data_IF_107101512937
#
_entry.id   IF_107101512937
#
_cell.length_a   1.000
_cell.length_b   1.000
_cell.length_c   1.000
_cell.angle_alpha   90.00
_cell.angle_beta   90.00
_cell.angle_gamma   90.00
#
_symmetry.space_group_name_H-M   'P 1'
#
loop_
_entity.id
_entity.type
_entity.pdbx_description
1 polymer ?
#
# COMPACT_ATOMS: atom_id res chain seq x y z
N UNK A 1 5.16 -16.76 -7.45
CA UNK A 1 5.03 -15.20 -8.14
C UNK A 1 6.10 -14.45 -7.39
N UNK A 2 5.44 -14.81 -5.80
CA UNK A 2 6.39 -13.40 -4.92
C UNK A 2 7.74 -13.07 -5.24
N UNK A 3 8.63 -13.44 -5.77
CA UNK A 3 9.92 -12.98 -5.91
C UNK A 3 10.07 -13.09 -7.19
N UNK A 4 9.33 -13.31 -8.27
CA UNK A 4 9.18 -13.19 -9.63
C UNK A 4 9.54 -11.84 -10.09
N UNK A 5 10.68 -11.23 -10.33
CA UNK A 5 11.51 -10.05 -10.78
C UNK A 5 10.27 -8.94 -11.43
N UNK A 6 9.08 -9.77 -12.56
CA UNK A 6 7.92 -8.79 -13.28
C UNK A 6 6.92 -8.63 -12.01
N UNK A 7 6.31 -9.55 -11.19
CA UNK A 7 5.73 -9.47 -10.05
C UNK A 7 6.17 -8.61 -8.99
N UNK A 8 7.37 -8.19 -8.56
CA UNK A 8 8.29 -7.02 -7.81
C UNK A 8 7.82 -5.84 -8.50
N UNK A 9 7.86 -6.37 -9.80
CA UNK A 9 7.96 -4.65 -10.39
C UNK A 9 6.45 -3.84 -10.22
N UNK A 10 5.97 -4.85 -10.71
CA UNK A 10 4.12 -4.76 -10.39
C UNK A 10 3.85 -4.00 -8.99
N UNK A 11 4.09 -4.98 -8.05
CA UNK A 11 4.60 -4.18 -6.65
C UNK A 11 4.31 -3.01 -6.11
N UNK A 12 5.93 -2.60 -6.71
CA UNK A 12 6.38 -1.56 -6.68
C UNK A 12 5.49 -0.22 -7.41
N UNK A 13 5.32 -0.37 -8.53
CA UNK A 13 4.37 0.60 -9.54
C UNK A 13 2.84 0.39 -8.23
N UNK A 14 2.17 -0.61 -7.63
CA UNK A 14 1.02 -0.40 -7.14
C UNK A 14 1.65 0.08 -5.35
N UNK A 15 2.54 0.31 -5.03
CA UNK A 15 2.57 1.14 -3.94
C UNK A 15 3.05 2.22 -3.66
N UNK A 16 3.61 2.88 -5.49
CA UNK A 16 3.42 4.37 -5.75
C UNK A 16 2.30 4.91 -5.95
N UNK A 17 1.71 3.52 -6.76
CA UNK A 17 0.03 4.17 -6.95
C UNK A 17 -0.51 4.42 -5.67
N UNK A 18 -0.84 3.55 -4.43
CA UNK A 18 -1.21 3.51 -3.66
C UNK A 18 -0.95 5.02 -2.64
N UNK A 19 0.30 5.23 -2.96
CA UNK A 19 0.98 6.93 -2.18
C UNK A 19 0.30 7.91 -2.91
N UNK A 20 0.46 7.64 -4.21
CA UNK A 20 -0.69 8.92 -5.24
C UNK A 20 -2.10 9.00 -4.52
N UNK A 21 -2.72 8.00 -4.70
CA UNK A 21 -4.10 7.80 -4.64
C UNK A 21 -4.59 8.51 -3.16
N UNK A 22 -3.81 8.07 -2.10
CA UNK A 22 -3.83 8.34 -0.76
C UNK A 22 -3.45 10.24 -0.62
N UNK A 23 -2.55 10.73 -1.63
CA UNK A 23 -2.29 12.04 -1.23
C UNK A 23 -3.77 12.44 -2.34
N UNK A 24 -3.85 12.29 -3.68
CA UNK A 24 -5.29 12.52 -4.16
C UNK A 24 -6.40 12.54 -3.48
N UNK A 25 -6.83 11.80 -2.44
CA UNK A 25 -7.84 11.40 -1.41
C UNK A 25 -8.06 12.60 -0.74
N UNK A 26 -6.35 13.18 0.09
CA UNK A 26 -6.27 14.49 0.99
C UNK A 26 -6.16 15.71 0.10
N UNK A 27 -5.92 15.37 -1.20
CA UNK A 27 -6.38 16.92 -1.91
C UNK A 27 -7.74 17.34 -2.23
N UNK A 28 -8.40 16.25 -2.73
CA UNK A 28 -9.43 16.47 -3.24
C UNK A 28 -10.81 16.88 -2.15
N UNK A 29 -10.71 16.13 -1.20
CA UNK A 29 -11.81 16.35 0.05
C UNK A 29 -11.17 17.06 0.81
N UNK A 30 -10.75 17.97 0.77
CA UNK A 30 -10.46 19.12 2.15
C UNK A 30 -10.16 19.96 1.56
N UNK A 31 -9.79 21.40 2.02
CA UNK A 31 -9.88 22.37 1.66
C UNK A 31 -9.19 23.08 2.98
N UNK A 32 -8.28 23.76 2.58
CA UNK A 32 -7.62 25.12 3.40
C UNK A 32 -6.38 24.39 3.16
N UNK A 33 -5.73 24.58 4.38
CA UNK A 33 -4.65 24.17 5.39
C UNK A 33 -4.55 22.46 5.25
N UNK A 34 -5.58 21.87 5.84
CA UNK A 34 -6.22 20.42 5.84
C UNK A 34 -5.89 19.93 4.50
N UNK A 35 -5.94 20.38 3.60
CA UNK A 35 -5.90 19.76 1.57
C UNK A 35 -4.55 19.61 1.78
N UNK A 36 -3.26 20.41 1.97
CA UNK A 36 -1.96 20.37 2.25
C UNK A 36 -1.53 19.08 3.38
N UNK A 37 -1.91 19.59 4.27
CA UNK A 37 -1.26 18.32 5.47
C UNK A 37 -1.95 16.92 4.75
N UNK A 38 -2.97 16.53 4.62
CA UNK A 38 -3.38 15.64 3.97
C UNK A 38 -2.90 14.94 2.89
N UNK A 39 -2.83 15.71 1.76
CA UNK A 39 -1.99 15.52 0.69
C UNK A 39 -0.49 15.11 0.53
N UNK A 40 -0.13 15.76 1.68
CA UNK A 40 2.01 15.45 1.46
C UNK A 40 1.91 14.49 2.88
N UNK A 41 1.27 14.95 3.92
CA UNK A 41 1.40 14.29 5.41
C UNK A 41 0.99 12.79 5.23
N UNK A 42 -0.15 12.23 4.59
CA UNK A 42 -0.83 10.97 4.77
C UNK A 42 -0.20 9.88 4.08
N UNK A 43 0.38 10.19 3.13
CA UNK A 43 1.52 9.73 2.01
C UNK A 43 2.92 9.36 3.10
N UNK A 44 3.24 10.82 3.08
CA UNK A 44 4.56 10.86 3.90
C UNK A 44 4.58 9.29 5.33
N UNK A 45 3.49 9.52 5.61
CA UNK A 45 2.91 8.79 7.48
C UNK A 45 3.35 7.45 6.70
N UNK A 46 2.25 6.72 5.66
CA UNK A 46 1.59 5.78 4.70
C UNK A 46 3.79 4.98 4.36
N UNK A 47 3.98 6.26 3.33
CA UNK A 47 5.56 5.71 3.52
C UNK A 47 6.35 5.03 4.03
N UNK A 48 6.23 6.08 5.18
CA UNK A 48 7.50 5.65 6.33
C UNK A 48 6.68 4.57 7.52
N UNK A 49 5.74 4.42 7.59
CA UNK A 49 5.34 3.39 8.38
C UNK A 49 5.40 1.90 7.36
N UNK A 50 5.15 2.09 6.26
CA UNK A 50 5.96 0.87 5.61
C UNK A 50 7.32 0.65 5.23
N UNK A 51 8.30 1.49 4.98
CA UNK A 51 9.32 1.62 5.31
C UNK A 51 10.08 1.15 6.25
N UNK A 52 9.89 1.16 7.27
CA UNK A 52 10.32 1.11 8.83
C UNK A 52 10.08 0.17 9.51
N UNK A 53 8.42 -0.77 9.45
CA UNK A 53 8.26 -2.15 10.19
C UNK A 53 8.25 -2.92 8.59
N UNK A 54 9.08 -3.74 8.99
CA UNK A 54 9.02 -4.97 7.73
C UNK A 54 9.72 -6.47 8.20
N UNK A 55 9.63 -7.35 7.84
CA UNK A 55 10.10 -8.29 8.23
C UNK A 55 11.24 -8.90 7.64
N UNK A 56 12.21 -9.30 8.13
CA UNK A 56 13.23 -9.33 7.73
C UNK A 56 13.32 -10.55 6.42
N UNK A 57 13.97 -9.90 5.32
CA UNK A 57 14.42 -10.79 4.08
C UNK A 57 13.12 -10.40 3.36
N UNK A 58 12.66 -9.15 3.85
CA UNK A 58 11.10 -8.76 2.95
C UNK A 58 11.78 -7.50 2.36
N UNK A 59 12.65 -7.25 1.30
CA UNK A 59 13.19 -6.04 0.41
C UNK A 59 14.55 -5.31 1.72
N UNK A 60 14.98 -6.22 2.11
CA UNK A 60 16.07 -5.71 2.88
C UNK A 60 15.84 -5.76 4.34
N UNK A 61 16.94 -5.37 4.99
CA UNK A 61 17.47 -5.13 6.77
C UNK A 61 16.15 -4.51 6.96
N UNK A 62 15.16 -4.39 8.11
CA UNK A 62 14.29 -4.00 8.43
C UNK A 62 14.95 -2.66 9.96
N UNK A 63 14.50 -1.39 9.85
CA UNK A 63 14.82 -0.73 10.83
C UNK A 63 13.67 -1.50 12.45
N UNK A 64 12.84 -1.77 11.86
CA UNK A 64 11.87 -2.06 12.89
C UNK A 64 11.32 -3.59 12.71
N UNK A 65 12.09 -4.65 13.58
CA UNK A 65 11.16 -5.93 13.01
C UNK A 65 9.54 -6.33 14.03
N UNK A 66 9.02 -6.49 12.89
CA UNK A 66 7.84 -7.26 12.81
C UNK A 66 7.54 -8.46 12.24
N UNK A 67 6.09 -8.89 13.10
CA UNK A 67 6.03 -10.40 12.53
C UNK A 67 5.35 -10.30 11.37
N UNK A 68 4.96 -11.28 10.55
CA UNK A 68 4.66 -11.62 8.99
C UNK A 68 3.09 -10.71 8.89
N UNK A 69 2.61 -11.72 10.25
CA UNK A 69 1.19 -11.23 9.76
C UNK A 69 0.98 -9.14 10.30
N UNK A 70 1.97 -8.67 11.52
CA UNK A 70 1.80 -7.44 11.49
C UNK A 70 1.87 -6.77 10.22
N UNK A 71 2.74 -7.37 8.96
CA UNK A 71 3.41 -6.53 8.40
C UNK A 71 2.06 -7.22 6.91
N UNK A 72 1.47 -7.85 7.06
CA UNK A 72 0.48 -7.79 6.26
C UNK A 72 -0.70 -7.58 6.38
N UNK A 73 -1.10 -7.10 7.52
CA UNK A 73 -2.09 -5.93 8.59
C UNK A 73 -1.75 -4.74 7.70
N UNK A 74 -0.23 -4.31 8.11
CA UNK A 74 0.48 -3.01 7.17
C UNK A 74 -0.22 -2.86 5.74
N UNK A 75 0.00 -3.75 5.04
CA UNK A 75 -0.23 -3.85 3.71
C UNK A 75 -1.67 -3.52 3.31
N UNK A 76 -2.33 -4.26 4.22
CA UNK A 76 -3.95 -4.80 4.05
C UNK A 76 -4.33 -3.21 4.43
N UNK A 77 -4.32 -2.28 5.48
CA UNK A 77 -4.66 -1.10 5.44
C UNK A 77 -4.28 -0.34 4.58
N UNK A 78 -2.90 -0.38 4.01
CA UNK A 78 -2.64 0.35 2.99
C UNK A 78 -3.01 0.90 1.98
N UNK A 79 -3.36 -0.57 1.46
CA UNK A 79 -3.92 -0.92 -0.03
C UNK A 79 -5.54 -0.39 0.20
N UNK A 80 -6.10 -0.80 1.34
CA UNK A 80 -7.12 -0.88 1.73
C UNK A 80 -7.84 0.77 1.78
N UNK A 81 -6.75 1.97 2.52
CA UNK A 81 -6.77 3.02 2.95
C UNK A 81 -7.20 4.16 1.11
N UNK A 82 -6.04 3.36 0.35
CA UNK A 82 -5.96 3.97 -0.98
C UNK A 82 -6.92 3.63 -2.00
N UNK A 83 -7.78 2.37 -1.86
CA UNK A 83 -8.92 2.03 -2.61
C UNK A 83 -9.84 2.72 -1.68
N UNK A 84 -10.18 2.85 -0.54
CA UNK A 84 -11.66 3.58 0.01
C UNK A 84 -11.67 4.71 -0.59
N UNK A 85 -10.34 5.65 -0.26
CA UNK A 85 -9.96 6.86 -0.89
C UNK A 85 -10.33 7.29 -2.20
N UNK A 86 -9.97 6.05 -3.28
CA UNK A 86 -10.40 6.32 -4.56
C UNK A 86 -12.10 6.22 -4.96
N UNK A 87 -12.93 5.72 -3.86
CA UNK A 87 -14.27 5.33 -4.06
C UNK A 87 -14.74 6.75 -3.26
N UNK A 88 -14.37 7.12 -2.75
CA UNK A 88 -15.00 8.18 -1.64
C UNK A 88 -14.78 9.75 -2.22
N UNK A 89 -13.56 9.93 -2.89
CA UNK A 89 -13.39 10.80 -4.00
C UNK A 89 -14.39 10.89 -5.03
N UNK A 90 -15.22 9.85 -5.36
CA UNK A 90 -15.83 9.92 -6.53
C UNK A 90 -15.09 9.05 -7.58
N UNK A 91 -14.10 8.83 -7.53
CA UNK A 91 -12.86 8.05 -8.64
C UNK A 91 -13.09 6.50 -9.14
N UNK A 92 -14.59 6.41 -9.01
CA UNK A 92 -14.90 4.95 -8.65
C UNK A 92 -14.32 4.02 -9.73
N UNK A 93 -14.19 4.50 -11.15
CA UNK A 93 -13.64 3.37 -12.46
C UNK A 93 -12.35 3.31 -11.53
N UNK A 94 -11.48 3.96 -11.28
CA UNK A 94 -9.95 4.18 -10.88
C UNK A 94 -9.65 3.10 -9.05
N UNK A 95 -10.93 3.28 -8.82
CA UNK A 95 -11.33 2.90 -7.52
C UNK A 95 -11.17 0.77 -7.53
N UNK A 96 -11.81 1.01 -8.67
CA UNK A 96 -12.21 -0.83 -9.12
C UNK A 96 -11.25 -1.04 -9.93
N UNK A 97 -10.33 -0.34 -10.52
CA UNK A 97 -9.24 -0.87 -11.36
C UNK A 97 -8.23 -1.17 -10.72
N UNK A 98 -7.73 -0.16 -9.62
CA UNK A 98 -6.94 -0.14 -8.53
C UNK A 98 -7.12 -1.12 -7.48
N UNK A 99 -8.24 -1.56 -6.90
CA UNK A 99 -8.32 -2.79 -5.87
C UNK A 99 -8.56 -3.96 -6.71
N UNK A 100 -8.84 -4.12 -7.84
CA UNK A 100 -9.17 -5.19 -8.41
C UNK A 100 -7.40 -5.76 -8.77
N UNK A 101 -6.87 -4.73 -9.46
CA UNK A 101 -5.20 -5.67 -9.53
C UNK A 101 -4.79 -5.40 -8.28
N UNK A 102 -4.70 -5.24 -7.63
CA UNK A 102 -3.78 -4.99 -5.76
C UNK A 102 -4.20 -6.76 -5.44
N UNK A 103 -5.85 -6.43 -5.54
CA UNK A 103 -6.04 -8.04 -5.28
C UNK A 103 -6.00 -9.02 -5.99
N UNK A 104 -6.00 -9.03 -7.49
CA UNK A 104 -4.75 -10.34 -8.36
C UNK A 104 -3.64 -9.92 -8.13
N UNK A 105 -2.91 -9.29 -7.76
CA UNK A 105 -1.56 -9.09 -7.19
C UNK A 105 -1.56 -10.41 -6.07
N UNK A 106 -2.18 -10.13 -5.54
CA UNK A 106 -2.18 -10.90 -3.63
C UNK A 106 -2.41 -12.17 -3.91
N UNK A 107 -3.42 -12.09 -5.00
CA UNK A 107 -3.76 -14.11 -5.49
C UNK A 107 -2.84 -14.35 -6.20
N UNK A 108 -1.96 -14.05 -7.00
CA UNK A 108 -0.61 -14.39 -7.51
C UNK A 108 0.24 -14.43 -6.91
N UNK A 109 0.66 -13.79 -5.62
CA UNK A 109 1.32 -13.78 -5.06
C UNK A 109 1.52 -14.85 -3.52
N UNK A 110 0.65 -15.52 -3.34
CA UNK A 110 0.15 -16.25 -2.78
C UNK A 110 1.06 -17.13 -1.47
N UNK A 111 2.37 -17.37 -2.27
CA UNK A 111 3.46 -17.97 -2.02
C UNK A 111 4.27 -16.97 -0.97
N UNK A 112 4.21 -15.52 -1.50
CA UNK A 112 4.76 -14.76 -0.44
C UNK A 112 3.89 -14.17 0.60
N UNK A 113 2.60 -14.63 0.32
CA UNK A 113 1.60 -14.09 1.74
C UNK A 113 2.04 -15.68 2.91
N UNK A 114 2.02 -16.90 2.09
CA UNK A 114 2.25 -17.87 2.68
C UNK A 114 4.06 -17.87 3.84
N UNK A 115 4.74 -17.26 3.21
CA UNK A 115 6.03 -16.73 4.07
C UNK A 115 5.64 -15.83 5.44
N UNK A 116 5.00 -14.83 4.88
CA UNK A 116 4.78 -14.04 5.56
C UNK A 116 3.93 -14.28 6.79
N UNK A 117 2.96 -15.45 6.90
CA UNK A 117 2.15 -16.19 8.09
C UNK A 117 3.21 -16.73 8.85
N UNK A 118 4.31 -16.99 8.24
CA UNK A 118 5.23 -18.09 9.30
C UNK A 118 6.23 -17.16 9.66
N UNK A 119 6.47 -15.82 9.51
CA UNK A 119 7.54 -15.14 10.38
C UNK A 119 7.29 -14.27 11.63
#
# INVERSE_FOLDING_TARGET
MGQNPINLTLRFFLELAALYFIGYWGWTQHEGVWRYLLAFGLPLLAATIWGVFRVPGDGGPPRVRVSGLVRLLIEIVFFGFATWGLFNAGATTAGWIFGGITLLHYIISYDRINWLLKQ
#
